data_IF_514980312700
#
_entry.id   IF_514980312700
#
_cell.length_a   1.000
_cell.length_b   1.000
_cell.length_c   1.000
_cell.angle_alpha   90.00
_cell.angle_beta   90.00
_cell.angle_gamma   90.00
#
_symmetry.space_group_name_H-M   'P 1'
#
loop_
_entity.id
_entity.type
_entity.pdbx_description
1 polymer ?
#
# COMPACT_ATOMS: atom_id res chain seq x y z
N UNK A 1 3.27 -24.60 37.83
CA UNK A 1 2.39 -24.99 36.41
C UNK A 1 3.64 -23.78 36.02
N UNK A 2 4.48 -23.99 35.07
CA UNK A 2 5.24 -23.43 34.38
C UNK A 2 4.30 -22.94 33.29
N UNK A 3 4.18 -21.11 33.07
CA UNK A 3 3.49 -20.88 31.63
C UNK A 3 4.12 -21.34 30.51
N UNK A 4 3.50 -21.95 29.80
CA UNK A 4 4.12 -22.11 28.21
C UNK A 4 4.75 -20.41 27.65
N UNK A 5 5.54 -20.56 27.26
CA UNK A 5 6.50 -20.09 26.88
C UNK A 5 5.19 -18.74 25.40
N UNK A 6 5.17 -18.12 25.93
CA UNK A 6 4.42 -16.57 24.59
C UNK A 6 4.94 -17.35 23.38
N UNK A 7 3.62 -17.62 22.23
CA UNK A 7 4.08 -17.99 20.79
C UNK A 7 4.97 -16.99 20.62
N UNK A 8 6.53 -17.14 19.72
CA UNK A 8 7.00 -16.71 18.99
C UNK A 8 6.39 -15.60 17.77
N UNK A 9 6.37 -14.00 18.28
CA UNK A 9 6.03 -13.47 17.00
C UNK A 9 6.25 -13.75 15.60
N UNK A 10 5.85 -14.57 14.42
CA UNK A 10 6.53 -14.25 13.50
C UNK A 10 7.03 -13.34 13.10
N UNK A 11 7.98 -13.15 12.47
CA UNK A 11 9.04 -11.39 11.57
C UNK A 11 8.01 -11.49 10.65
N UNK A 12 7.45 -10.23 10.28
CA UNK A 12 6.63 -9.74 8.64
C UNK A 12 7.85 -9.52 8.05
N UNK A 13 7.84 -10.49 6.63
CA UNK A 13 9.12 -10.35 5.67
C UNK A 13 9.11 -8.93 5.28
N UNK A 14 7.63 -8.12 4.97
CA UNK A 14 7.71 -6.80 4.14
C UNK A 14 6.72 -6.16 4.36
N UNK A 15 7.08 -4.72 4.52
CA UNK A 15 5.40 -3.63 4.53
C UNK A 15 5.06 -3.24 3.38
N UNK A 16 4.42 -3.21 2.41
CA UNK A 16 4.54 -2.17 1.05
C UNK A 16 3.90 -0.86 1.06
N UNK A 17 3.18 -0.73 2.36
CA UNK A 17 2.67 0.68 2.57
C UNK A 17 3.10 2.16 3.64
N UNK A 18 4.44 1.67 3.95
CA UNK A 18 5.21 2.89 4.70
C UNK A 18 5.33 4.13 3.48
N UNK A 19 5.56 4.83 5.00
CA UNK A 19 6.04 6.58 4.11
C UNK A 19 6.96 7.24 4.91
N UNK A 20 7.94 8.17 4.13
CA UNK A 20 8.65 9.09 5.24
C UNK A 20 8.20 10.21 4.56
N UNK A 21 8.67 11.86 5.14
CA UNK A 21 8.38 12.92 4.77
C UNK A 21 6.77 12.96 5.60
N UNK A 22 6.63 14.67 5.97
CA UNK A 22 5.62 15.03 6.46
C UNK A 22 4.33 14.90 5.77
N UNK A 23 3.18 15.33 6.28
CA UNK A 23 1.99 15.08 5.61
C UNK A 23 1.34 16.73 5.71
N UNK A 24 0.44 17.17 4.57
CA UNK A 24 0.51 18.50 4.38
C UNK A 24 -0.66 19.57 5.84
N UNK A 25 -1.48 18.58 5.88
CA UNK A 25 -3.01 18.64 6.66
C UNK A 25 -2.66 18.22 8.42
N UNK A 26 -1.22 17.55 8.69
CA UNK A 26 -1.46 17.14 10.29
C UNK A 26 0.41 16.96 9.99
N UNK A 27 0.90 17.28 11.35
CA UNK A 27 2.23 17.58 11.70
C UNK A 27 2.59 15.45 12.16
N UNK A 28 3.32 15.22 11.56
CA UNK A 28 3.56 13.77 12.04
C UNK A 28 4.88 13.95 12.77
N UNK A 29 4.41 13.31 13.63
CA UNK A 29 5.74 13.44 14.63
C UNK A 29 7.36 12.43 14.53
N UNK A 30 7.49 11.72 13.55
CA UNK A 30 8.70 10.59 13.56
C UNK A 30 8.21 10.29 11.99
N UNK A 31 8.73 11.60 10.83
CA UNK A 31 8.65 11.12 9.27
C UNK A 31 9.76 10.33 8.67
N UNK A 32 10.62 10.43 9.75
CA UNK A 32 12.17 10.31 8.94
C UNK A 32 12.55 8.64 8.66
N UNK A 33 13.42 8.23 8.13
CA UNK A 33 13.91 6.99 7.61
C UNK A 33 14.39 6.22 9.33
N UNK A 34 15.50 6.78 10.07
CA UNK A 34 16.19 6.36 11.10
C UNK A 34 15.04 6.33 12.29
N UNK A 35 13.60 6.92 12.19
CA UNK A 35 12.96 6.78 12.81
C UNK A 35 11.75 5.52 12.81
N UNK A 36 12.09 5.07 11.15
CA UNK A 36 10.96 4.23 10.59
C UNK A 36 12.14 2.72 10.65
N UNK A 37 13.15 2.91 10.64
CA UNK A 37 14.30 1.60 10.73
C UNK A 37 14.08 0.92 11.96
N UNK A 38 13.88 2.18 13.45
CA UNK A 38 13.56 1.61 14.80
C UNK A 38 12.59 0.62 15.18
N UNK A 39 11.26 1.66 14.21
CA UNK A 39 9.81 0.81 13.97
C UNK A 39 9.90 -0.23 13.93
N UNK A 40 10.61 -0.40 12.35
CA UNK A 40 10.84 -1.67 11.48
C UNK A 40 11.13 -2.82 12.86
N UNK A 41 12.60 -2.60 13.27
CA UNK A 41 12.54 -3.54 14.47
C UNK A 41 12.16 -3.66 15.46
N UNK A 42 11.15 -3.14 16.42
CA UNK A 42 10.47 -2.76 17.30
C UNK A 42 9.58 -3.81 17.12
N UNK A 43 8.80 -3.60 15.34
CA UNK A 43 7.23 -4.37 15.06
C UNK A 43 8.15 -5.89 14.36
N UNK A 44 9.30 -5.90 14.66
CA UNK A 44 9.94 -7.64 13.73
C UNK A 44 9.46 -7.35 12.01
N UNK A 45 9.21 -6.45 11.55
CA UNK A 45 9.45 -6.02 10.01
C UNK A 45 10.83 -5.98 9.68
N UNK A 46 11.13 -7.36 8.64
CA UNK A 46 12.31 -7.54 7.95
C UNK A 46 12.44 -5.84 7.11
N UNK A 47 11.78 -5.40 6.06
CA UNK A 47 11.94 -4.73 4.98
C UNK A 47 10.83 -3.81 4.71
N UNK A 48 10.65 -2.58 3.98
CA UNK A 48 9.67 -2.14 3.73
C UNK A 48 10.11 -1.44 1.93
N UNK A 49 8.47 -1.23 1.91
CA UNK A 49 8.46 -0.25 0.71
C UNK A 49 7.96 1.49 0.72
N UNK A 50 8.83 2.03 0.34
CA UNK A 50 8.82 3.43 1.02
C UNK A 50 8.46 4.03 -0.24
N UNK A 51 7.29 5.10 -0.09
CA UNK A 51 6.51 5.97 -0.47
C UNK A 51 7.10 7.63 0.23
N UNK A 52 7.29 8.55 -0.71
CA UNK A 52 7.38 10.18 -0.07
C UNK A 52 6.07 10.48 0.08
N UNK A 53 5.63 10.74 1.25
CA UNK A 53 4.20 11.26 1.49
C UNK A 53 3.74 12.88 1.00
N UNK A 54 4.79 13.98 0.94
CA UNK A 54 4.66 14.87 0.71
C UNK A 54 4.53 14.76 -1.19
N UNK A 55 5.04 13.98 -2.11
CA UNK A 55 5.05 13.72 -3.34
C UNK A 55 3.65 13.34 -3.87
N UNK A 56 2.64 13.05 -3.22
CA UNK A 56 1.13 13.08 -3.44
C UNK A 56 0.96 14.00 -3.84
N UNK A 57 1.13 15.35 -3.07
CA UNK A 57 0.25 16.65 -3.80
C UNK A 57 1.22 17.74 -4.25
N UNK A 58 2.85 16.46 -4.99
CA UNK A 58 3.22 17.52 -5.69
C UNK A 58 2.76 17.55 -7.22
N UNK A 59 2.96 18.27 -7.82
CA UNK A 59 1.94 18.66 -9.38
C UNK A 59 3.28 17.83 -10.39
N UNK A 60 4.68 18.07 -10.12
CA UNK A 60 5.71 17.08 -10.36
C UNK A 60 6.29 16.44 -9.39
N UNK A 61 6.14 15.36 -9.79
CA UNK A 61 6.42 14.08 -9.05
C UNK A 61 8.28 14.29 -8.89
N UNK A 62 9.57 14.20 -9.71
CA UNK A 62 10.39 14.59 -9.77
C UNK A 62 11.41 14.77 -8.38
N UNK A 63 11.32 16.07 -8.27
CA UNK A 63 11.86 16.57 -6.72
C UNK A 63 11.72 15.15 -5.85
N UNK A 64 10.37 15.28 -5.31
CA UNK A 64 9.43 14.07 -4.03
C UNK A 64 10.48 12.79 -4.20
N UNK A 65 10.31 12.34 -5.99
CA UNK A 65 11.58 11.08 -5.82
C UNK A 65 12.52 11.30 -6.02
N UNK A 66 13.25 12.47 -6.22
CA UNK A 66 14.63 12.61 -5.49
C UNK A 66 14.91 12.17 -4.36
N UNK A 67 14.14 13.28 -3.43
CA UNK A 67 14.59 13.33 -2.25
C UNK A 67 13.96 11.93 -1.22
N UNK A 68 12.95 11.24 -2.08
CA UNK A 68 13.15 9.69 -1.76
C UNK A 68 14.56 9.05 -1.43
N UNK A 69 14.80 9.06 -3.05
CA UNK A 69 16.13 8.18 -3.39
C UNK A 69 17.12 8.95 -1.77
N UNK A 70 17.17 10.60 -1.84
CA UNK A 70 18.32 11.00 -1.11
C UNK A 70 18.03 10.17 0.32
N UNK A 71 16.98 10.52 0.91
CA UNK A 71 16.51 9.45 2.14
C UNK A 71 16.85 8.50 2.68
N UNK A 72 16.99 7.62 1.20
CA UNK A 72 16.74 6.12 2.15
C UNK A 72 18.07 5.59 1.37
N UNK A 73 18.85 6.17 0.96
CA UNK A 73 20.64 5.93 0.81
C UNK A 73 21.11 5.08 1.70
N UNK A 74 20.83 5.62 3.12
CA UNK A 74 21.58 5.17 4.40
C UNK A 74 20.92 4.16 4.74
N UNK A 75 20.36 3.50 4.05
CA UNK A 75 18.92 2.42 4.45
C UNK A 75 18.59 1.17 3.38
N UNK A 76 19.24 1.30 2.25
CA UNK A 76 19.08 0.66 1.60
C UNK A 76 18.87 -0.90 1.42
N UNK A 77 19.32 -1.82 2.29
CA UNK A 77 18.85 -3.15 2.99
C UNK A 77 18.11 -3.21 3.97
N UNK A 78 17.45 -2.23 4.06
CA UNK A 78 16.21 -2.33 4.68
C UNK A 78 14.76 -1.99 3.98
N UNK A 79 15.10 -0.56 3.37
CA UNK A 79 14.23 0.42 2.49
C UNK A 79 14.50 0.26 1.02
N UNK A 80 13.44 0.01 0.38
CA UNK A 80 13.45 -0.37 -0.96
C UNK A 80 12.75 0.90 -1.41
N UNK A 81 12.59 2.24 -2.45
CA UNK A 81 12.18 3.38 -2.86
C UNK A 81 10.75 2.51 -2.89
N UNK A 82 9.29 2.70 -3.55
CA UNK A 82 8.08 2.72 -4.26
C UNK A 82 7.99 4.64 -5.06
N UNK A 83 9.07 4.55 -5.67
CA UNK A 83 8.76 6.44 -6.24
C UNK A 83 6.91 6.30 -6.85
N UNK A 84 7.13 7.84 -6.78
CA UNK A 84 5.69 8.00 -7.70
C UNK A 84 6.01 8.40 -9.41
N UNK A 85 4.53 8.18 -9.75
CA UNK A 85 4.48 7.97 -11.33
C UNK A 85 3.19 9.02 -11.75
N UNK A 86 3.43 9.90 -11.94
CA UNK A 86 2.27 10.30 -12.82
C UNK A 86 2.17 10.61 -13.74
N UNK A 87 0.84 9.64 -14.48
CA UNK A 87 0.74 9.88 -15.82
C UNK A 87 0.46 11.08 -16.95
N UNK A 88 -0.17 12.00 -16.49
CA UNK A 88 -0.24 12.82 -17.08
C UNK A 88 0.84 14.13 -16.94
N UNK A 89 1.69 13.73 -16.62
CA UNK A 89 2.94 14.51 -16.34
C UNK A 89 3.78 13.82 -17.56
N UNK A 90 4.53 15.20 -18.32
CA UNK A 90 5.46 14.70 -19.59
C UNK A 90 6.90 14.19 -19.22
N UNK A 91 6.87 12.82 -19.99
CA UNK A 91 7.82 11.85 -19.85
C UNK A 91 7.84 10.66 -18.58
N UNK A 92 6.20 10.45 -18.53
CA UNK A 92 6.58 10.09 -16.98
C UNK A 92 6.55 8.47 -16.99
N UNK A 93 6.67 7.87 -18.96
CA UNK A 93 7.31 6.85 -18.76
C UNK A 93 8.79 6.38 -18.94
N UNK A 94 9.79 7.26 -19.00
CA UNK A 94 10.51 7.98 -18.63
C UNK A 94 11.04 7.67 -17.40
N UNK A 95 10.36 8.20 -16.54
CA UNK A 95 10.46 8.33 -14.80
C UNK A 95 10.08 6.43 -14.41
N UNK A 96 9.08 6.10 -15.01
CA UNK A 96 9.04 4.74 -14.68
C UNK A 96 10.20 4.13 -14.72
N UNK A 97 10.85 4.14 -16.52
CA UNK A 97 11.60 3.19 -16.63
C UNK A 97 13.25 3.75 -15.74
N UNK A 98 13.27 5.15 -15.36
CA UNK A 98 14.58 5.36 -14.30
C UNK A 98 14.31 4.65 -13.02
N UNK A 99 12.85 4.33 -12.94
CA UNK A 99 12.35 3.62 -11.75
C UNK A 99 12.77 2.55 -11.47
N UNK A 100 12.47 1.58 -12.60
CA UNK A 100 12.48 0.38 -12.60
C UNK A 100 14.61 -0.05 -12.93
N UNK A 101 15.30 0.56 -13.66
CA UNK A 101 16.18 0.55 -13.80
C UNK A 101 17.70 0.93 -12.54
N UNK A 102 17.01 1.72 -11.85
CA UNK A 102 17.35 2.02 -10.08
C UNK A 102 16.82 0.94 -9.26
N UNK A 103 16.38 -0.41 -9.73
CA UNK A 103 15.60 -1.58 -8.69
C UNK A 103 14.90 -0.95 -8.07
N UNK A 104 13.64 -0.19 -8.20
CA UNK A 104 12.35 0.21 -7.28
C UNK A 104 11.13 -1.29 -7.85
N UNK A 105 10.93 -1.55 -6.89
CA UNK A 105 10.20 -3.26 -6.43
C UNK A 105 8.99 -2.60 -7.06
N UNK A 106 8.26 -1.49 -6.68
CA UNK A 106 6.93 -0.86 -6.59
C UNK A 106 6.83 0.32 -7.07
N UNK A 107 5.93 1.13 -7.77
CA UNK A 107 5.49 2.51 -7.94
C UNK A 107 4.19 2.58 -7.39
N UNK A 108 3.77 4.16 -7.12
CA UNK A 108 2.77 4.53 -6.19
C UNK A 108 2.35 5.79 -7.68
N UNK A 109 0.87 5.14 -7.32
CA UNK A 109 -0.54 6.79 -7.78
C UNK A 109 -1.18 6.97 -6.79
N UNK A 110 -1.16 8.21 -7.52
CA UNK A 110 -2.52 8.92 -5.98
C UNK A 110 -3.67 9.11 -6.73
N UNK A 111 -4.56 9.12 -7.92
CA UNK A 111 -5.53 9.16 -9.09
C UNK A 111 -6.66 10.14 -8.15
N UNK A 112 -7.34 9.84 -6.72
CA UNK A 112 -8.03 10.93 -6.49
C UNK A 112 -7.50 12.02 -6.01
N UNK A 113 -5.90 12.32 -5.19
CA UNK A 113 -5.05 13.30 -5.04
C UNK A 113 -4.87 14.75 -6.16
N UNK A 114 -4.88 13.50 -7.27
CA UNK A 114 -4.85 14.22 -8.96
C UNK A 114 -6.24 14.52 -9.59
N UNK A 115 -7.22 14.00 -9.10
CA UNK A 115 -8.43 14.27 -9.48
C UNK A 115 -8.98 13.05 -11.11
N UNK A 116 -8.04 11.80 -10.36
CA UNK A 116 -8.42 11.28 -12.03
C UNK A 116 -10.15 10.55 -11.71
N UNK A 117 -10.60 10.45 -13.30
CA UNK A 117 -11.89 9.51 -12.54
C UNK A 117 -11.69 7.86 -12.79
N UNK A 118 -12.12 7.19 -12.88
CA UNK A 118 -12.30 5.48 -12.80
C UNK A 118 -11.81 5.71 -14.12
N UNK A 119 -12.39 5.85 -14.96
CA UNK A 119 -11.54 5.80 -16.72
C UNK A 119 -11.07 6.50 -17.23
N UNK A 120 -9.94 6.99 -16.52
CA UNK A 120 -9.06 7.76 -17.06
C UNK A 120 -8.33 6.73 -17.69
N UNK A 121 -7.79 6.70 -18.68
CA UNK A 121 -7.06 6.18 -19.96
C UNK A 121 -5.76 6.01 -19.44
N UNK A 122 -4.88 7.19 -19.06
CA UNK A 122 -3.76 7.37 -18.32
C UNK A 122 -2.97 6.75 -17.28
N UNK A 123 -4.23 6.35 -16.51
CA UNK A 123 -3.72 5.56 -15.43
C UNK A 123 -3.76 3.91 -16.21
N UNK A 124 -4.91 3.46 -16.81
CA UNK A 124 -4.85 2.33 -17.48
C UNK A 124 -3.24 2.04 -18.28
N UNK A 125 -2.88 2.92 -19.13
CA UNK A 125 -1.30 3.19 -19.58
C UNK A 125 -0.41 2.97 -18.43
N UNK A 126 -0.41 3.77 -17.49
CA UNK A 126 0.55 3.41 -16.49
C UNK A 126 0.79 1.95 -15.84
N UNK A 127 -0.78 1.31 -15.32
CA UNK A 127 -0.76 0.24 -14.90
C UNK A 127 -0.73 -1.26 -16.22
N UNK A 128 -0.76 -1.12 -17.05
CA UNK A 128 -0.32 -1.72 -18.38
C UNK A 128 1.94 -1.65 -18.56
N UNK A 129 2.46 -0.20 -18.18
CA UNK A 129 3.83 -0.21 -18.65
C UNK A 129 4.03 -0.91 -17.56
N UNK A 130 3.73 -0.45 -15.46
CA UNK A 130 3.86 -1.38 -14.85
C UNK A 130 3.93 -3.27 -14.60
N UNK A 131 3.12 -3.14 -15.38
CA UNK A 131 2.65 -4.65 -15.53
C UNK A 131 3.51 -5.36 -16.67
N UNK A 132 4.00 -4.50 -17.84
CA UNK A 132 4.73 -4.77 -18.68
C UNK A 132 6.81 -4.85 -18.10
N UNK A 133 6.73 -4.58 -16.83
CA UNK A 133 8.36 -4.37 -15.93
C UNK A 133 8.14 -4.96 -14.82
N UNK A 134 7.12 -6.18 -14.49
CA UNK A 134 6.90 -6.77 -13.62
C UNK A 134 6.99 -5.96 -12.03
N UNK A 135 6.26 -4.69 -12.23
CA UNK A 135 6.25 -4.36 -11.06
C UNK A 135 4.91 -3.51 -10.87
N UNK A 136 4.27 -3.67 -9.73
CA UNK A 136 3.13 -4.06 -8.83
C UNK A 136 2.77 -2.05 -8.71
N UNK A 137 1.75 -1.91 -9.18
CA UNK A 137 1.19 -0.62 -8.85
C UNK A 137 0.41 -0.21 -7.67
N UNK A 138 0.85 0.69 -6.33
CA UNK A 138 0.36 0.70 -5.06
C UNK A 138 -0.33 2.23 -5.13
N UNK A 139 -1.68 1.56 -5.05
CA UNK A 139 -2.30 2.66 -4.71
C UNK A 139 -2.71 3.31 -3.61
N UNK A 140 -3.19 3.95 -2.79
CA UNK A 140 -3.63 4.70 -1.65
C UNK A 140 -5.08 4.77 -1.89
N UNK A 141 -6.20 4.12 -0.90
CA UNK A 141 -7.10 4.63 -0.71
C UNK A 141 -7.99 6.05 -0.43
N UNK A 142 -7.15 6.42 1.14
CA UNK A 142 -7.32 7.35 1.66
C UNK A 142 -6.02 7.84 2.72
N UNK A 143 -5.68 8.35 3.19
CA UNK A 143 -4.57 8.96 3.69
C UNK A 143 -5.11 9.09 5.04
N UNK A 144 -6.54 9.60 5.37
CA UNK A 144 -7.25 10.24 6.67
C UNK A 144 -9.10 9.58 6.67
N UNK A 145 -9.05 8.78 7.87
CA UNK A 145 -10.93 8.92 8.00
C UNK A 145 -11.76 10.27 7.45
N UNK A 146 -12.76 10.33 6.85
CA UNK A 146 -13.41 11.49 6.65
C UNK A 146 -13.82 12.27 7.71
N UNK A 147 -13.49 11.59 8.53
CA UNK A 147 -14.56 12.15 10.29
C UNK A 147 -12.51 13.23 10.71
N UNK A 148 -11.75 12.36 10.26
CA UNK A 148 -10.62 13.45 10.75
C UNK A 148 -9.89 14.12 9.39
N UNK A 149 -10.38 14.38 8.53
CA UNK A 149 -10.03 15.01 7.22
C UNK A 149 -9.40 16.46 7.67
N UNK A 150 -8.64 17.36 7.33
CA UNK A 150 -8.59 18.62 7.59
C UNK A 150 -9.42 18.74 6.20
N UNK A 151 -10.16 20.09 6.31
CA UNK A 151 -10.98 20.65 5.46
C UNK A 151 -10.58 21.16 3.66
N UNK A 152 -9.31 21.53 3.90
CA UNK A 152 -8.34 21.64 2.74
C UNK A 152 -8.37 20.03 1.77
N UNK A 153 -7.95 19.28 2.62
CA UNK A 153 -8.07 18.09 1.95
C UNK A 153 -8.75 17.47 1.24
N UNK A 154 -9.70 18.28 -0.07
CA UNK A 154 -10.61 18.24 -1.05
C UNK A 154 -10.67 16.91 -1.84
N UNK A 155 -9.29 16.03 -1.60
CA UNK A 155 -8.92 14.87 -2.92
C UNK A 155 -10.10 13.75 -2.80
N UNK A 156 -10.86 13.49 -1.53
CA UNK A 156 -11.66 12.39 -1.53
C UNK A 156 -11.17 11.17 -1.53
N UNK A 157 -11.55 10.06 -1.27
CA UNK A 157 -11.32 8.52 -1.11
C UNK A 157 -11.09 8.20 -2.82
N UNK A 158 -10.18 7.36 -2.75
CA UNK A 158 -10.64 6.45 -4.31
C UNK A 158 -11.25 5.45 -4.37
N UNK A 159 -12.30 5.78 -5.86
CA UNK A 159 -13.37 5.08 -5.93
C UNK A 159 -12.86 3.77 -6.74
N UNK A 160 -14.23 3.14 -5.68
CA UNK A 160 -13.45 1.36 -6.10
C UNK A 160 -13.52 0.87 -7.73
N UNK A 161 -14.52 1.69 -8.26
CA UNK A 161 -14.18 1.89 -9.91
C UNK A 161 -12.96 1.97 -10.85
N UNK A 162 -12.44 2.88 -10.22
CA UNK A 162 -10.63 2.91 -10.45
C UNK A 162 -10.22 1.69 -10.37
N UNK A 163 -9.73 0.90 -9.12
CA UNK A 163 -9.77 -0.29 -9.18
C UNK A 163 -9.99 -1.22 -9.94
N UNK A 164 -11.08 -1.67 -10.36
CA UNK A 164 -11.51 -1.87 -11.11
C UNK A 164 -11.36 -2.35 -12.23
N UNK A 165 -11.33 -0.76 -13.40
CA UNK A 165 -11.13 -0.42 -14.49
C UNK A 165 -9.66 -0.85 -14.60
N UNK A 166 -8.44 -0.61 -13.92
CA UNK A 166 -7.11 -0.85 -13.88
C UNK A 166 -7.03 -2.51 -13.57
N UNK A 167 -7.64 -3.12 -12.79
CA UNK A 167 -7.71 -4.63 -12.68
C UNK A 167 -7.92 -5.19 -14.47
N UNK A 168 -9.07 -4.92 -15.29
CA UNK A 168 -9.23 -5.11 -17.16
C UNK A 168 -8.38 -4.77 -17.71
N UNK A 169 -7.29 -3.71 -17.05
CA UNK A 169 -6.68 -3.00 -18.12
C UNK A 169 -5.74 -4.00 -18.83
N UNK A 170 -5.07 -5.20 -18.01
CA UNK A 170 -4.66 -6.39 -18.39
C UNK A 170 -3.97 -7.25 -18.00
N UNK A 171 -3.71 -8.96 -18.60
CA UNK A 171 -3.39 -9.71 -17.66
C UNK A 171 -1.89 -9.46 -16.21
N UNK A 172 -1.22 -8.77 -17.14
CA UNK A 172 0.26 -8.24 -16.65
C UNK A 172 -0.19 -7.53 -15.43
N UNK A 173 -1.37 -6.88 -15.41
CA UNK A 173 -1.56 -5.92 -14.52
C UNK A 173 -1.22 -6.20 -12.94
N UNK A 174 -0.42 -5.70 -11.73
CA UNK A 174 -1.08 -6.50 -10.31
C UNK A 174 -0.86 -5.27 -9.69
N UNK A 175 -1.86 -4.99 -8.77
CA UNK A 175 -2.07 -3.68 -7.90
C UNK A 175 -2.09 -4.09 -6.38
N UNK A 176 -1.71 -3.06 -5.53
CA UNK A 176 -1.70 -3.04 -4.02
C UNK A 176 -2.45 -1.85 -3.50
N UNK A 177 -3.31 -2.56 -3.31
CA UNK A 177 -4.72 -1.19 -2.72
C UNK A 177 -4.34 -1.04 -1.10
N UNK A 178 -4.10 0.35 -0.84
CA UNK A 178 -4.08 0.41 0.41
C UNK A 178 -4.90 0.99 1.31
N UNK A 179 -5.27 1.31 2.24
CA UNK A 179 -5.96 1.82 3.16
C UNK A 179 -7.34 2.13 2.90
N UNK A 180 -7.70 0.50 2.33
CA UNK A 180 -9.04 0.09 1.86
C UNK A 180 -9.63 -0.33 3.17
N UNK A 181 -11.15 -0.14 3.25
CA UNK A 181 -11.81 -0.81 4.72
C UNK A 181 -12.71 -1.89 3.76
N UNK A 182 -13.40 -2.45 4.25
CA UNK A 182 -14.16 -4.01 3.82
C UNK A 182 -15.19 -3.62 2.72
N UNK A 183 -16.60 -2.72 3.00
CA UNK A 183 -17.31 -2.39 2.06
C UNK A 183 -16.08 -1.66 0.48
N UNK A 184 -15.29 -1.39 0.52
CA UNK A 184 -14.75 -0.89 -0.78
C UNK A 184 -14.10 -2.61 -0.95
N UNK A 185 -13.52 -3.05 -0.24
CA UNK A 185 -12.61 -4.69 -1.12
C UNK A 185 -13.52 -5.47 -1.37
N UNK A 186 -14.67 -5.19 -0.77
CA UNK A 186 -16.13 -6.47 -1.06
C UNK A 186 -16.56 -5.61 -2.62
N UNK A 187 -16.98 -4.56 -2.74
CA UNK A 187 -16.95 -3.78 -3.47
C UNK A 187 -16.55 -3.73 -5.28
N UNK A 188 -15.14 -4.03 -4.73
CA UNK A 188 -14.20 -4.10 -5.83
C UNK A 188 -14.08 -5.80 -5.67
N UNK A 189 -13.64 -6.66 -5.27
CA UNK A 189 -14.08 -8.14 -5.20
C UNK A 189 -14.99 -8.64 -6.14
N UNK A 190 -16.30 -8.47 -5.59
CA UNK A 190 -17.54 -8.93 -6.62
C UNK A 190 -17.45 -8.45 -7.69
N UNK A 191 -17.05 -7.27 -7.65
CA UNK A 191 -16.93 -6.71 -8.76
C UNK A 191 -16.19 -6.95 -10.18
N UNK A 192 -15.66 -7.99 -9.70
CA UNK A 192 -14.47 -8.50 -10.78
C UNK A 192 -14.58 -10.20 -11.12
N UNK A 193 -13.90 -10.55 -12.46
CA UNK A 193 -14.28 -12.17 -12.51
C UNK A 193 -12.56 -12.54 -11.95
N UNK A 194 -12.78 -14.16 -11.23
CA UNK A 194 -11.83 -14.52 -10.61
C UNK A 194 -10.37 -14.71 -11.08
N UNK A 195 -10.12 -14.27 -12.64
CA UNK A 195 -8.69 -14.04 -13.18
C UNK A 195 -8.74 -11.98 -12.73
N UNK A 196 -9.69 -11.99 -12.83
CA UNK A 196 -9.28 -9.94 -12.39
C UNK A 196 -8.99 -10.29 -10.80
N UNK A 197 -9.51 -10.55 -9.98
CA UNK A 197 -9.04 -10.97 -8.52
C UNK A 197 -7.97 -10.51 -8.34
N UNK A 198 -7.04 -11.64 -8.89
CA UNK A 198 -5.85 -11.97 -8.59
C UNK A 198 -4.91 -11.10 -9.01
N UNK A 199 -5.28 -9.93 -9.65
CA UNK A 199 -4.39 -9.12 -10.11
C UNK A 199 -4.79 -7.69 -9.02
N UNK A 200 -5.41 -7.84 -7.74
CA UNK A 200 -5.72 -7.12 -6.68
C UNK A 200 -5.26 -7.52 -5.49
N UNK A 201 -4.12 -6.89 -4.38
CA UNK A 201 -3.59 -7.37 -3.28
C UNK A 201 -4.25 -5.99 -2.53
N UNK A 202 -4.32 -6.70 -0.87
CA UNK A 202 -4.75 -5.68 -0.60
C UNK A 202 -3.80 -5.22 0.84
N UNK A 203 -4.17 -4.68 1.49
CA UNK A 203 -2.79 -4.12 2.52
C UNK A 203 -4.27 -4.37 3.68
N UNK A 204 -3.32 -4.51 5.07
CA UNK A 204 -4.10 -4.96 5.99
C UNK A 204 -4.43 -3.85 6.98
N UNK A 205 -4.15 -2.65 6.77
CA UNK A 205 -3.69 -0.94 7.47
C UNK A 205 -5.43 -0.67 7.69
N UNK A 206 -6.05 -0.58 7.13
CA UNK A 206 -7.67 -0.53 7.53
C UNK A 206 -8.58 -0.69 7.99
N UNK A 207 -8.46 -2.06 8.13
CA UNK A 207 -9.30 -3.33 8.26
C UNK A 207 -9.67 -2.97 9.72
N UNK A 208 -11.00 -3.48 10.30
CA UNK A 208 -11.28 -3.55 11.54
C UNK A 208 -11.24 -5.23 11.96
N UNK A 209 -10.70 -4.96 13.31
CA UNK A 209 -10.66 -5.96 14.23
C UNK A 209 -12.04 -6.34 14.88
N UNK A 210 -11.69 -7.18 16.36
CA UNK A 210 -12.79 -7.25 16.86
C UNK A 210 -13.00 -5.13 17.16
N UNK A 211 -14.36 -5.11 17.85
CA UNK A 211 -15.82 -5.72 17.83
C UNK A 211 -16.57 -6.48 16.27
N UNK A 212 -15.97 -5.57 15.54
CA UNK A 212 -16.71 -5.96 13.95
C UNK A 212 -16.29 -6.68 13.42
N UNK A 213 -15.09 -7.05 13.62
CA UNK A 213 -14.28 -8.50 12.98
C UNK A 213 -14.33 -8.95 11.68
N UNK A 214 -14.43 -7.48 10.72
CA UNK A 214 -13.92 -7.34 9.18
C UNK A 214 -12.71 -7.91 8.59
N UNK A 215 -12.10 -7.92 9.49
CA UNK A 215 -10.54 -8.95 8.86
C UNK A 215 -10.96 -10.24 8.71
N UNK A 216 -11.19 -10.85 10.07
CA UNK A 216 -11.60 -12.39 10.24
C UNK A 216 -12.70 -12.25 9.21
N UNK A 217 -14.36 -11.61 8.63
CA UNK A 217 -15.08 -11.94 7.90
C UNK A 217 -14.27 -11.87 5.89
N UNK A 218 -13.72 -11.01 5.93
CA UNK A 218 -12.70 -11.00 4.88
C UNK A 218 -12.05 -12.26 4.42
N UNK A 219 -11.05 -12.71 5.39
CA UNK A 219 -10.53 -13.99 5.22
C UNK A 219 -11.23 -15.07 4.86
N UNK A 220 -12.33 -15.08 5.91
CA UNK A 220 -13.34 -16.26 4.96
C UNK A 220 -13.73 -16.32 3.84
N UNK A 221 -14.01 -15.64 2.94
CA UNK A 221 -14.94 -14.81 2.09
C UNK A 221 -13.85 -14.83 0.96
N UNK A 222 -12.90 -14.04 0.53
CA UNK A 222 -11.89 -14.03 0.17
C UNK A 222 -10.40 -14.87 0.06
N UNK A 223 -10.26 -14.65 1.11
CA UNK A 223 -9.26 -15.56 1.65
C UNK A 223 -7.66 -14.95 1.45
N UNK A 224 -6.95 -15.67 2.74
CA UNK A 224 -5.73 -14.85 3.08
C UNK A 224 -4.55 -14.26 1.41
N UNK A 225 -4.77 -15.14 1.19
CA UNK A 225 -3.83 -15.15 -0.29
C UNK A 225 -3.79 -13.62 -1.08
N UNK A 226 -5.30 -12.88 -0.62
CA UNK A 226 -5.31 -11.35 -1.17
C UNK A 226 -5.07 -9.99 -0.45
N UNK A 227 -4.73 -10.80 0.89
CA UNK A 227 -4.06 -9.46 1.42
C UNK A 227 -2.23 -9.65 2.04
N UNK A 228 -1.74 -8.59 2.03
CA UNK A 228 -0.42 -8.25 2.35
C UNK A 228 -0.57 -7.64 4.14
N UNK A 229 0.42 -7.80 4.33
CA UNK A 229 0.61 -6.93 5.99
C UNK A 229 1.30 -5.56 5.50
N UNK A 230 0.70 -4.53 6.03
CA UNK A 230 1.09 -2.94 5.66
C UNK A 230 0.26 -2.33 6.86
N UNK A 231 1.17 -0.86 7.37
CA UNK A 231 0.59 -0.38 8.35
C UNK A 231 0.31 1.03 8.05
N UNK A 232 0.80 1.42 7.03
CA UNK A 232 0.74 2.85 6.77
C UNK A 232 0.88 3.83 7.60
N UNK A 233 2.25 3.35 8.40
CA UNK A 233 3.12 4.18 8.95
C UNK A 233 3.48 5.76 8.72
N UNK A 234 3.72 6.80 8.74
CA UNK A 234 3.57 6.64 10.01
C UNK A 234 1.96 7.52 10.06
N UNK A 235 1.30 7.84 9.38
CA UNK A 235 -0.08 8.14 8.91
C UNK A 235 -1.12 7.37 9.94
N UNK A 236 -0.75 5.92 10.32
CA UNK A 236 -1.50 5.11 11.44
C UNK A 236 -0.51 4.65 12.76
N UNK A 237 -1.05 3.79 13.33
CA UNK A 237 -0.64 3.25 14.28
C UNK A 237 0.07 1.95 13.82
N UNK A 238 1.39 1.81 13.81
CA UNK A 238 2.24 0.72 13.20
C UNK A 238 1.89 -0.96 14.06
N UNK A 239 1.18 -0.87 15.43
CA UNK A 239 0.22 -1.83 15.69
C UNK A 239 -0.99 -2.36 15.49
N UNK A 240 -1.36 -1.49 15.18
CA UNK A 240 -2.84 -2.21 14.61
C UNK A 240 -2.82 -3.12 13.27
N UNK A 241 -2.44 -3.15 12.66
CA UNK A 241 -2.58 -4.31 11.57
C UNK A 241 -2.01 -5.87 12.27
N UNK A 242 -0.66 -5.68 13.53
CA UNK A 242 -0.78 -6.57 14.56
C UNK A 242 -1.22 -7.32 15.24
N UNK A 243 -2.15 -6.60 16.16
CA UNK A 243 -3.22 -6.67 17.01
C UNK A 243 -4.54 -7.21 16.50
N UNK A 244 -4.40 -6.82 15.04
CA UNK A 244 -5.33 -7.77 14.09
C UNK A 244 -5.74 -8.93 13.89
N UNK A 245 -4.44 -9.16 13.41
CA UNK A 245 -3.71 -10.55 13.09
C UNK A 245 -3.80 -10.90 14.42
N UNK A 246 -3.23 -10.79 16.06
CA UNK A 246 -3.17 -11.56 17.60
C UNK A 246 -4.56 -11.86 17.57
N UNK A 247 -5.68 -11.28 17.24
CA UNK A 247 -7.31 -10.99 17.48
C UNK A 247 -8.20 -12.17 17.32
N UNK A 248 -6.98 -12.67 15.71
CA UNK A 248 -8.62 -13.06 14.92
C UNK A 248 -8.91 -14.40 15.62
N UNK A 249 -10.21 -14.69 15.22
CA UNK A 249 -10.73 -15.97 15.80
C UNK A 249 -9.83 -17.27 15.65
N UNK A 250 -10.15 -18.32 16.67
CA UNK A 250 -9.31 -19.90 16.10
C UNK A 250 -9.50 -20.50 14.91
N UNK A 251 -10.84 -20.30 13.99
CA UNK A 251 -10.96 -20.96 12.46
C UNK A 251 -10.15 -20.01 11.80
N UNK A 252 -9.41 -18.96 11.87
CA UNK A 252 -8.93 -17.90 11.11
C UNK A 252 -7.49 -17.31 11.38
N UNK A 253 -6.82 -18.01 12.44
CA UNK A 253 -5.87 -17.72 13.21
C UNK A 253 -4.66 -17.75 11.95
N UNK A 254 -3.66 -17.43 12.02
CA UNK A 254 -2.31 -17.65 11.60
C UNK A 254 -2.56 -17.74 9.84
N UNK A 255 -3.19 -17.00 9.33
CA UNK A 255 -3.46 -16.65 8.09
C UNK A 255 -2.22 -16.65 7.02
N UNK A 256 -1.66 -17.29 6.39
CA UNK A 256 -1.17 -17.23 4.70
C UNK A 256 -1.44 -15.89 4.07
N UNK A 257 -0.57 -14.62 4.97
CA UNK A 257 -0.65 -13.56 3.76
C UNK A 257 0.12 -13.75 2.47
N UNK A 258 0.20 -12.73 1.28
CA UNK A 258 0.75 -13.05 0.09
C UNK A 258 1.82 -11.98 0.80
N UNK A 259 3.18 -12.22 -0.09
CA UNK A 259 4.07 -11.73 -0.17
C UNK A 259 4.59 -10.74 -1.14
N UNK A 260 4.42 -9.73 -1.22
CA UNK A 260 4.29 -8.75 -2.42
C UNK A 260 5.31 -8.79 -3.06
N UNK A 261 6.39 -9.74 -3.32
CA UNK A 261 7.79 -10.17 -3.80
C UNK A 261 7.21 -11.12 -4.75
N UNK A 262 6.38 -11.67 -4.36
CA UNK A 262 5.76 -13.06 -5.43
C UNK A 262 4.51 -13.03 -5.94
N UNK A 263 4.34 -11.40 -6.56
CA UNK A 263 2.81 -11.32 -7.16
C UNK A 263 3.01 -11.57 -8.52
N UNK A 264 4.19 -11.44 -9.39
CA UNK A 264 4.44 -11.72 -10.51
C UNK A 264 5.12 -13.11 -11.03
N UNK A 265 4.41 -14.41 -9.54
CA UNK A 265 5.28 -15.47 -10.18
C UNK A 265 4.22 -16.58 -10.14
#
# INVERSE_FOLDING_TARGET
MGAAPAPEVAMIPLDPSVFVGQYPFRHLPHPDPDVLVRVLDRERIERAWVGYLPAAFHRDPAPGNAELLRLLAPHRDRLAPAPVIRPDFPRWERALADAADAGAPAVRAWPAQWRFGPDDARLAELALACGARRMPLILTVRFEDLRQRHPLDVSGDLAPATVRALARAGDGVRLIVCAAGREFIEEVHWGLTPLEQRRVTWDISWIWGPPEDHFAKLLRTIGPARFVYGTQWPLRLVQAPAANLELLPDDVAHPALADPRTLFD
#
